data_IF_703461764362
#
_entry.id   IF_703461764362
#
_cell.length_a   1.000
_cell.length_b   1.000
_cell.length_c   1.000
_cell.angle_alpha   90.00
_cell.angle_beta   90.00
_cell.angle_gamma   90.00
#
_symmetry.space_group_name_H-M   'P 1'
#
loop_
_entity.id
_entity.type
_entity.pdbx_description
1 polymer ?
#
# COMPACT_ATOMS: atom_id res chain seq x y z
N UNK A 1 -51.91 -3.60 11.40
CA UNK A 1 -51.16 -3.18 12.01
C UNK A 1 -50.51 -1.99 11.98
N UNK A 2 -50.88 -1.11 11.34
CA UNK A 2 -49.95 0.51 11.40
C UNK A 2 -51.04 1.13 11.84
N UNK A 3 -52.34 0.66 12.03
CA UNK A 3 -52.95 1.63 12.58
C UNK A 3 -53.42 2.90 14.39
N UNK A 4 -52.10 1.78 14.74
CA UNK A 4 -51.20 2.00 15.99
C UNK A 4 -50.89 3.23 16.17
N UNK A 5 -49.73 3.22 15.01
CA UNK A 5 -49.24 4.45 14.97
C UNK A 5 -49.54 5.71 15.08
N UNK A 6 -51.00 5.70 13.91
CA UNK A 6 -51.84 6.73 13.75
C UNK A 6 -52.34 7.50 15.05
N UNK A 7 -52.63 6.34 16.06
CA UNK A 7 -53.31 6.84 17.49
C UNK A 7 -52.66 7.26 18.93
N UNK A 8 -51.19 7.30 19.03
CA UNK A 8 -50.60 7.08 19.54
C UNK A 8 -48.97 8.36 19.31
N UNK A 9 -49.34 9.43 20.11
CA UNK A 9 -47.50 10.12 20.07
C UNK A 9 -46.62 9.69 20.43
N UNK A 10 -46.15 8.66 21.28
CA UNK A 10 -45.34 7.77 22.13
C UNK A 10 -45.22 6.79 21.19
N UNK A 11 -45.53 6.37 20.32
CA UNK A 11 -45.51 5.34 19.35
C UNK A 11 -44.65 5.94 17.99
N UNK A 12 -45.35 7.09 17.86
CA UNK A 12 -44.46 8.09 16.52
C UNK A 12 -42.93 8.56 17.05
N UNK A 13 -43.08 8.71 18.37
CA UNK A 13 -42.14 9.23 18.62
C UNK A 13 -40.35 8.34 19.12
N UNK A 14 -41.48 6.88 19.12
CA UNK A 14 -40.36 5.58 19.84
C UNK A 14 -40.08 5.08 17.97
N UNK A 15 -41.14 5.64 16.72
CA UNK A 15 -40.32 4.63 15.57
C UNK A 15 -39.56 5.98 15.28
N UNK A 16 -39.56 7.08 15.21
CA UNK A 16 -38.55 7.73 14.63
C UNK A 16 -36.98 8.05 15.28
N UNK A 17 -37.31 7.41 16.96
CA UNK A 17 -35.82 7.39 17.40
C UNK A 17 -35.59 6.23 17.15
N UNK A 18 -36.24 5.22 16.67
CA UNK A 18 -35.43 3.76 15.93
C UNK A 18 -34.80 4.26 14.60
N UNK A 19 -35.88 5.12 14.00
CA UNK A 19 -35.16 4.91 12.40
C UNK A 19 -33.85 6.13 12.68
N UNK A 20 -33.92 6.72 13.41
CA UNK A 20 -31.84 7.61 13.68
C UNK A 20 -31.33 6.30 14.19
N UNK A 21 -31.33 6.07 14.79
CA UNK A 21 -30.65 4.87 15.78
C UNK A 21 -29.87 4.16 14.32
N UNK A 22 -30.83 3.62 13.66
CA UNK A 22 -30.79 2.70 12.34
C UNK A 22 -29.72 3.77 11.65
N UNK A 23 -30.12 4.71 11.01
CA UNK A 23 -29.36 5.62 10.45
C UNK A 23 -28.02 6.01 10.69
N UNK A 24 -28.18 6.12 11.89
CA UNK A 24 -26.81 7.01 12.73
C UNK A 24 -25.62 5.61 12.79
N UNK A 25 -26.14 4.22 13.11
CA UNK A 25 -25.23 2.97 12.90
C UNK A 25 -24.92 2.38 11.69
N UNK A 26 -25.86 2.91 10.52
CA UNK A 26 -25.53 2.66 9.26
C UNK A 26 -24.56 3.72 8.74
N UNK A 27 -24.29 4.96 8.82
CA UNK A 27 -23.45 5.79 8.65
C UNK A 27 -21.95 5.57 9.26
N UNK A 28 -21.82 5.47 10.69
CA UNK A 28 -21.05 4.58 11.51
C UNK A 28 -20.44 3.78 10.55
N UNK A 29 -20.50 2.47 10.60
CA UNK A 29 -19.87 1.23 9.71
C UNK A 29 -19.91 1.76 7.84
N UNK A 30 -20.75 2.83 7.35
CA UNK A 30 -19.90 3.11 6.02
C UNK A 30 -18.59 4.05 6.20
N UNK A 31 -18.53 4.61 7.16
CA UNK A 31 -17.50 5.49 7.44
C UNK A 31 -16.29 4.67 8.18
N UNK A 32 -16.29 3.61 8.96
CA UNK A 32 -15.57 2.36 9.44
C UNK A 32 -15.24 1.50 8.19
N UNK A 33 -16.04 1.25 7.29
CA UNK A 33 -15.73 0.48 6.11
C UNK A 33 -15.18 1.02 5.08
N UNK A 34 -14.93 2.67 4.54
CA UNK A 34 -14.72 3.18 3.88
C UNK A 34 -12.85 3.83 4.85
N UNK A 35 -12.65 3.73 5.94
CA UNK A 35 -11.24 4.30 6.69
C UNK A 35 -10.89 2.88 6.58
N UNK A 36 -11.18 1.73 6.90
CA UNK A 36 -10.71 0.13 6.31
C UNK A 36 -10.31 -0.09 5.23
N UNK A 37 -10.75 0.13 4.05
CA UNK A 37 -10.28 0.10 2.36
C UNK A 37 -9.29 1.36 2.26
N UNK A 38 -9.45 2.46 2.83
CA UNK A 38 -8.14 3.47 2.38
C UNK A 38 -6.96 3.21 3.18
N UNK A 39 -7.00 2.93 4.47
CA UNK A 39 -6.14 2.54 5.51
C UNK A 39 -4.60 0.99 4.27
N UNK A 40 -5.58 0.67 3.54
CA UNK A 40 -5.16 -0.62 2.90
C UNK A 40 -3.47 -0.28 1.87
N UNK A 41 -4.78 0.75 0.79
CA UNK A 41 -3.79 1.69 0.07
C UNK A 41 -2.84 2.76 0.59
N UNK A 42 -2.90 3.14 2.03
CA UNK A 42 -2.29 3.76 2.37
C UNK A 42 -0.92 3.14 2.59
N UNK A 43 -0.81 1.85 3.40
CA UNK A 43 -0.21 1.28 4.12
C UNK A 43 0.61 0.96 2.97
N UNK A 44 0.23 0.22 1.72
CA UNK A 44 0.84 0.51 0.82
C UNK A 44 1.80 1.75 -0.55
N UNK A 45 1.48 2.22 0.00
CA UNK A 45 2.16 3.85 -0.33
C UNK A 45 3.49 4.16 0.89
N UNK A 46 3.38 3.67 2.01
CA UNK A 46 3.94 3.75 2.95
C UNK A 46 5.13 2.75 2.62
N UNK A 47 4.98 1.48 2.59
CA UNK A 47 5.93 0.36 2.27
C UNK A 47 6.66 0.93 1.08
N UNK A 48 5.81 1.30 0.13
CA UNK A 48 6.42 1.52 -1.52
C UNK A 48 7.47 2.84 -0.89
N UNK A 49 7.26 3.68 -0.64
CA UNK A 49 8.08 5.01 -0.05
C UNK A 49 9.70 4.51 0.60
N UNK A 50 9.50 3.88 1.70
CA UNK A 50 10.29 2.88 2.88
C UNK A 50 11.49 2.27 1.35
N UNK A 51 10.84 1.16 0.70
CA UNK A 51 11.53 0.66 -0.28
C UNK A 51 12.68 1.72 -1.02
N UNK A 52 11.84 2.64 -1.48
CA UNK A 52 12.79 3.67 -2.14
C UNK A 52 13.83 4.15 -1.08
N UNK A 53 13.65 4.72 0.29
CA UNK A 53 14.28 5.10 0.98
C UNK A 53 15.57 4.03 0.94
N UNK A 54 15.69 2.75 1.30
CA UNK A 54 16.23 1.86 1.70
C UNK A 54 16.86 1.64 0.28
N UNK A 55 16.43 2.21 -1.01
CA UNK A 55 17.05 1.84 -2.18
C UNK A 55 18.19 2.99 -2.06
N UNK A 56 17.88 4.28 -1.64
CA UNK A 56 19.25 5.38 -1.56
C UNK A 56 19.78 5.05 -0.76
N UNK A 57 19.21 4.09 0.83
CA UNK A 57 20.38 3.99 1.79
C UNK A 57 21.03 2.80 1.20
N UNK A 58 20.81 1.91 0.34
CA UNK A 58 21.77 0.58 0.20
C UNK A 58 22.73 1.72 -0.89
N UNK A 59 22.35 2.44 -1.95
CA UNK A 59 23.24 3.15 -2.83
C UNK A 59 24.41 3.78 -2.20
N UNK A 60 24.23 4.29 -0.73
CA UNK A 60 25.15 5.06 -0.28
C UNK A 60 25.87 4.38 0.20
N UNK A 61 25.54 3.27 1.32
CA UNK A 61 26.36 2.36 1.69
C UNK A 61 27.27 1.26 0.87
N UNK A 62 27.02 1.18 0.24
CA UNK A 62 27.55 0.21 -1.20
C UNK A 62 29.08 1.35 -2.08
N UNK A 63 28.67 3.11 -1.72
CA UNK A 63 30.18 4.04 -2.14
C UNK A 63 30.58 3.76 -0.76
N UNK A 64 30.06 3.91 -0.30
CA UNK A 64 30.73 4.08 1.30
C UNK A 64 31.39 2.27 1.63
N UNK A 65 31.38 1.49 0.60
CA UNK A 65 32.50 0.49 1.24
C UNK A 65 31.80 -0.01 2.56
N UNK A 66 30.59 0.35 3.04
CA UNK A 66 29.92 -0.30 4.60
C UNK A 66 30.11 -1.87 4.65
N UNK A 67 30.65 -2.52 5.81
CA UNK A 67 30.67 -3.61 5.97
C UNK A 67 29.53 -4.69 5.18
N UNK A 68 30.47 -5.89 5.06
CA UNK A 68 29.05 -6.85 4.12
C UNK A 68 27.46 -6.94 5.28
N UNK A 69 27.79 -7.09 6.36
CA UNK A 69 26.76 -7.66 7.34
C UNK A 69 25.49 -6.14 7.00
N UNK A 70 26.50 -4.89 7.27
CA UNK A 70 25.34 -3.70 7.02
C UNK A 70 24.87 -3.88 5.82
N UNK A 71 25.40 -4.25 4.94
CA UNK A 71 24.74 -4.28 3.69
C UNK A 71 23.69 -5.33 3.28
N UNK A 72 24.08 -6.38 3.84
CA UNK A 72 23.15 -7.57 4.19
C UNK A 72 21.80 -7.38 4.59
N UNK A 73 22.32 -6.54 6.14
CA UNK A 73 20.87 -6.45 6.68
C UNK A 73 19.80 -5.30 6.10
N UNK A 74 20.30 -3.84 5.11
CA UNK A 74 19.48 -3.20 4.45
C UNK A 74 18.99 -4.05 3.50
N UNK A 75 19.59 -5.12 2.66
CA UNK A 75 19.17 -5.56 1.47
C UNK A 75 17.82 -6.91 2.13
N UNK A 76 18.08 -7.26 3.12
CA UNK A 76 17.18 -7.96 3.48
C UNK A 76 16.03 -7.27 4.00
N UNK A 77 16.17 -5.96 4.43
CA UNK A 77 14.89 -5.29 4.63
C UNK A 77 14.06 -4.74 3.89
N UNK A 78 14.39 -4.48 2.59
CA UNK A 78 14.54 -4.36 1.97
C UNK A 78 13.41 -5.25 0.89
N UNK A 79 14.12 -6.54 1.09
CA UNK A 79 13.14 -7.93 0.63
C UNK A 79 12.74 -7.86 1.24
N UNK A 80 11.81 -7.67 2.21
CA UNK A 80 11.39 -7.86 3.34
C UNK A 80 9.97 -7.37 2.87
N UNK A 81 10.09 -5.78 2.58
CA UNK A 81 9.08 -5.27 2.61
C UNK A 81 8.73 -4.60 0.98
N UNK A 82 9.39 -5.48 0.13
CA UNK A 82 8.89 -5.85 -1.33
C UNK A 82 7.95 -7.00 -1.20
N UNK A 83 8.25 -7.95 -0.84
CA UNK A 83 7.65 -9.04 -0.52
C UNK A 83 6.48 -8.78 1.01
N UNK A 84 6.18 -7.55 1.63
CA UNK A 84 5.30 -7.30 2.59
C UNK A 84 3.79 -7.57 1.99
N UNK A 85 2.83 -8.28 2.82
CA UNK A 85 1.64 -8.14 2.99
C UNK A 85 1.18 -6.85 2.16
N UNK A 86 1.21 -5.82 3.10
CA UNK A 86 0.74 -4.31 3.03
C UNK A 86 0.64 -4.01 1.18
N UNK A 87 1.86 -4.55 0.32
CA UNK A 87 1.92 -4.71 -0.99
C UNK A 87 1.10 -5.80 -1.54
N UNK A 88 1.01 -6.54 -1.09
CA UNK A 88 0.25 -7.43 -2.25
C UNK A 88 -1.31 -7.87 -1.72
N UNK A 89 -2.08 -7.53 -0.83
CA UNK A 89 -3.12 -7.32 -0.54
C UNK A 89 -4.03 -6.09 -1.62
N UNK A 90 -3.00 -5.00 -2.09
CA UNK A 90 -3.49 -4.26 -3.13
C UNK A 90 -3.48 -4.45 -4.95
N UNK A 91 -2.79 -5.96 -4.80
CA UNK A 91 -2.51 -6.72 -5.87
C UNK A 91 -3.80 -7.63 -6.49
N UNK A 92 -5.24 -7.16 -5.44
CA UNK A 92 -5.92 -8.66 -5.55
C UNK A 92 -6.91 -8.33 -6.58
N UNK A 93 -6.68 -7.43 -7.73
CA UNK A 93 -7.59 -7.01 -8.80
C UNK A 93 -7.65 -7.73 -10.31
N UNK A 94 -6.44 -8.90 -10.06
CA UNK A 94 -6.34 -9.67 -11.14
C UNK A 94 -5.25 -9.63 -11.80
N UNK A 95 -4.83 -10.63 -12.41
CA UNK A 95 -3.52 -10.86 -12.63
C UNK A 95 -3.10 -9.69 -14.06
N UNK A 96 -4.00 -9.15 -14.51
CA UNK A 96 -4.06 -8.21 -15.56
C UNK A 96 -4.10 -6.61 -15.09
N UNK A 97 -3.96 -6.26 -13.58
CA UNK A 97 -4.12 -4.91 -13.62
C UNK A 97 -2.96 -3.98 -13.89
N UNK A 98 -3.09 -3.11 -13.95
CA UNK A 98 -1.85 -2.07 -14.13
C UNK A 98 -0.76 -2.14 -12.64
N UNK A 99 -1.47 -2.47 -11.61
CA UNK A 99 -0.86 -2.18 -10.04
C UNK A 99 0.56 -4.11 -10.20
N UNK A 100 -0.31 -5.07 -10.78
CA UNK A 100 0.23 -6.15 -10.85
C UNK A 100 1.00 -5.85 -12.11
N UNK A 101 0.92 -5.27 -12.61
CA UNK A 101 2.21 -5.75 -13.89
C UNK A 101 3.43 -4.55 -13.20
N UNK A 102 3.29 -3.23 -12.68
CA UNK A 102 4.08 -2.55 -12.06
C UNK A 102 4.70 -3.16 -11.19
N UNK A 103 4.54 -3.93 -10.13
CA UNK A 103 4.41 -4.59 -9.15
C UNK A 103 5.71 -5.84 -9.81
N UNK A 104 5.35 -6.56 -10.59
CA UNK A 104 6.02 -7.37 -11.13
C UNK A 104 7.20 -7.08 -11.61
N UNK A 105 7.19 -5.68 -12.21
CA UNK A 105 8.55 -4.84 -12.99
C UNK A 105 9.12 -4.73 -11.88
N UNK A 106 8.62 -4.21 -10.89
CA UNK A 106 9.63 -3.44 -9.86
C UNK A 106 10.40 -4.96 -8.96
N UNK A 107 9.82 -6.42 -8.58
CA UNK A 107 10.04 -7.54 -8.53
C UNK A 107 11.58 -7.85 -9.33
N UNK A 108 10.76 -7.97 -10.84
CA UNK A 108 12.38 -8.48 -11.52
C UNK A 108 13.10 -7.45 -11.88
N UNK A 109 13.29 -6.44 -11.82
CA UNK A 109 14.06 -4.82 -11.50
C UNK A 109 15.08 -5.45 -10.46
N UNK A 110 14.25 -5.55 -9.13
CA UNK A 110 15.22 -6.14 -8.13
C UNK A 110 15.92 -7.55 -8.02
N UNK A 111 15.03 -8.24 -8.29
CA UNK A 111 15.77 -9.26 -8.50
C UNK A 111 16.72 -9.93 -9.47
N UNK A 112 16.89 -9.01 -10.75
CA UNK A 112 17.52 -9.73 -11.93
C UNK A 112 19.10 -8.76 -12.12
N UNK A 113 18.39 -7.18 -11.20
CA UNK A 113 19.85 -6.50 -11.84
C UNK A 113 20.45 -5.85 -10.52
N UNK A 114 19.10 -5.21 -9.50
CA UNK A 114 19.59 -5.22 -8.62
C UNK A 114 20.57 -5.59 -7.34
N UNK A 115 19.79 -6.59 -6.78
CA UNK A 115 20.49 -7.41 -5.93
C UNK A 115 21.23 -8.54 -6.24
N UNK A 116 21.61 -8.54 -7.69
CA UNK A 116 22.87 -9.40 -8.03
C UNK A 116 24.04 -8.44 -7.97
N UNK A 117 23.72 -7.21 -8.42
CA UNK A 117 25.33 -6.22 -7.90
C UNK A 117 25.58 -6.12 -6.36
N UNK A 118 24.57 -5.68 -5.60
CA UNK A 118 24.25 -6.23 -4.20
C UNK A 118 25.22 -7.23 -3.93
N UNK A 119 25.05 -8.36 -4.51
CA UNK A 119 25.82 -9.44 -3.88
C UNK A 119 27.24 -9.72 -4.27
N UNK A 120 27.68 -8.89 -5.71
CA UNK A 120 29.03 -8.84 -6.09
C UNK A 120 29.68 -7.71 -5.98
N UNK A 121 29.30 -6.86 -4.84
CA UNK A 121 29.87 -5.30 -4.51
C UNK A 121 29.89 -4.42 -5.87
N UNK A 122 28.96 -4.62 -6.61
CA UNK A 122 29.21 -4.19 -7.60
C UNK A 122 27.96 -2.45 -7.36
N UNK A 123 28.60 -1.39 -6.74
CA UNK A 123 28.22 -0.01 -6.08
C UNK A 123 27.63 0.35 -7.73
N UNK A 124 29.09 0.65 -8.89
CA UNK A 124 28.34 1.59 -9.61
C UNK A 124 27.23 1.36 -10.08
N UNK A 125 27.31 -0.44 -10.96
CA UNK A 125 26.50 -0.87 -11.61
C UNK A 125 24.91 -0.36 -10.33
N UNK A 126 24.69 -0.79 -9.25
CA UNK A 126 23.44 -0.27 -8.75
C UNK A 126 22.96 1.05 -8.90
N UNK A 127 24.23 2.05 -8.73
CA UNK A 127 24.09 3.61 -8.67
C UNK A 127 23.70 4.09 -9.80
N UNK A 128 24.23 3.09 -11.15
CA UNK A 128 23.28 3.41 -12.30
C UNK A 128 21.99 2.79 -12.63
N UNK A 129 21.37 2.04 -11.67
CA UNK A 129 20.18 1.66 -12.34
C UNK A 129 19.20 1.94 -11.07
N UNK A 130 19.66 2.33 -9.97
CA UNK A 130 18.80 2.57 -8.66
C UNK A 130 17.72 3.62 -9.55
N UNK A 131 18.10 4.63 -9.85
CA UNK A 131 16.95 5.66 -10.71
C UNK A 131 15.90 4.90 -11.24
N UNK A 132 16.35 3.91 -12.48
CA UNK A 132 14.92 3.59 -12.75
C UNK A 132 14.01 2.91 -11.93
N UNK A 133 14.94 1.92 -11.03
CA UNK A 133 13.71 1.26 -9.95
C UNK A 133 13.44 2.27 -8.78
N UNK A 134 13.93 3.17 -8.70
CA UNK A 134 12.73 3.88 -8.24
C UNK A 134 11.74 4.82 -8.68
N UNK A 135 11.98 5.52 -9.91
CA UNK A 135 11.06 5.45 -10.98
C UNK A 135 9.82 4.62 -11.14
N UNK A 136 10.11 3.42 -11.24
CA UNK A 136 9.14 2.38 -11.05
C UNK A 136 8.23 2.13 -9.59
N UNK A 137 8.52 2.36 -8.60
CA UNK A 137 8.31 2.53 -7.21
C UNK A 137 7.56 3.81 -7.38
N UNK A 138 7.65 4.79 -8.09
CA UNK A 138 7.03 5.81 -8.23
C UNK A 138 5.44 5.59 -8.89
N UNK A 139 5.40 5.26 -10.03
CA UNK A 139 4.80 4.94 -10.56
C UNK A 139 3.87 3.86 -9.95
N UNK A 140 3.98 2.93 -9.30
CA UNK A 140 3.27 2.20 -8.54
C UNK A 140 2.63 2.95 -7.65
N UNK A 141 2.92 3.57 -6.76
CA UNK A 141 2.34 4.91 -6.01
C UNK A 141 1.46 5.48 -6.59
N UNK A 142 1.68 5.64 -7.52
CA UNK A 142 0.76 6.99 -8.66
C UNK A 142 -0.27 6.12 -9.21
N UNK A 143 0.06 5.08 -8.99
CA UNK A 143 -1.34 4.14 -9.68
C UNK A 143 -2.35 3.37 -8.38
N UNK A 144 -1.51 3.26 -7.36
CA UNK A 144 -2.18 3.64 -5.59
C UNK A 144 -3.26 4.35 -5.23
N UNK A 145 -2.68 5.91 -5.63
CA UNK A 145 -3.30 6.84 -5.61
C UNK A 145 -4.28 6.97 -6.34
N UNK A 146 -4.49 6.52 -7.79
CA UNK A 146 -5.56 6.67 -8.62
C UNK A 146 -6.82 5.94 -8.61
N UNK A 147 -6.52 4.48 -8.01
CA UNK A 147 -6.76 3.38 -7.32
C UNK A 147 -7.76 3.98 -6.05
N UNK A 148 -7.27 4.51 -5.38
CA UNK A 148 -7.55 5.32 -4.31
C UNK A 148 -8.60 6.21 -4.18
N UNK A 149 -8.44 7.08 -5.43
CA UNK A 149 -9.54 8.19 -5.78
C UNK A 149 -10.58 7.60 -6.21
N UNK A 150 -10.57 6.70 -7.20
CA UNK A 150 -11.87 6.08 -7.35
C UNK A 150 -12.70 5.26 -6.68
N UNK A 151 -12.24 5.28 -5.39
CA UNK A 151 -12.97 4.61 -4.50
C UNK A 151 -13.37 5.65 -3.71
N UNK A 152 -13.62 7.30 -3.63
CA UNK A 152 -13.89 8.38 -2.87
C UNK A 152 -15.14 8.40 -4.23
#
# INVERSE_FOLDING_TARGET
MFNWLRSSLPARAGVAVILIAILALASSLSAGLIAWFSQGDGAAINTAGSVRMETYHLSWKLADHAPADEIQAITQSLQRRLDSQSLKAVLEDGPQSALQQSYQQIQQHWNLELRPAVERGDGEFFRERAPAFVEQLNQFVSLLQQQSEHKQ
#
